data_IF_911859917703
#
_entry.id   IF_911859917703
#
_cell.length_a   1.000
_cell.length_b   1.000
_cell.length_c   1.000
_cell.angle_alpha   90.00
_cell.angle_beta   90.00
_cell.angle_gamma   90.00
#
_symmetry.space_group_name_H-M   'P 1'
#
loop_
_entity.id
_entity.type
_entity.pdbx_description
1 polymer ?
#
# COMPACT_ATOMS: atom_id res chain seq x y z
N UNK A 1 -12.49 -14.88 -32.31
CA UNK A 1 -10.68 -14.60 -31.67
C UNK A 1 -11.46 -13.67 -30.80
N UNK A 2 -11.61 -13.43 -29.60
CA UNK A 2 -12.05 -12.81 -28.68
C UNK A 2 -10.27 -11.99 -28.19
N UNK A 3 -10.48 -10.71 -28.61
CA UNK A 3 -9.35 -9.26 -28.53
C UNK A 3 -9.00 -9.69 -27.00
N UNK A 4 -7.29 -9.62 -26.92
CA UNK A 4 -6.40 -9.21 -25.55
C UNK A 4 -6.92 -8.24 -24.75
N UNK A 5 -7.22 -8.65 -23.79
CA UNK A 5 -7.13 -7.91 -22.28
C UNK A 5 -5.73 -7.15 -22.54
N UNK A 6 -5.33 -6.55 -23.13
CA UNK A 6 -4.70 -5.42 -22.53
C UNK A 6 -4.36 -4.89 -21.34
N UNK A 7 -3.96 -5.89 -20.31
CA UNK A 7 -4.01 -4.90 -18.97
C UNK A 7 -3.41 -3.84 -19.10
N UNK A 8 -3.79 -2.93 -19.07
CA UNK A 8 -3.11 -1.41 -18.93
C UNK A 8 -2.08 -1.84 -17.82
N UNK A 9 -0.81 -0.86 -18.04
CA UNK A 9 0.26 -0.75 -17.53
C UNK A 9 -0.56 -0.49 -16.34
N UNK A 10 -0.03 -0.94 -14.86
CA UNK A 10 -0.28 -0.11 -13.94
C UNK A 10 0.28 0.80 -13.81
N UNK A 11 -0.58 1.67 -13.53
CA UNK A 11 0.48 3.31 -12.71
C UNK A 11 0.91 3.09 -11.54
N UNK A 12 2.39 3.59 -11.68
CA UNK A 12 3.15 3.50 -10.38
C UNK A 12 2.37 4.25 -9.39
N UNK A 13 1.20 5.02 -9.05
CA UNK A 13 0.63 5.08 -8.17
C UNK A 13 -0.88 4.08 -7.91
N UNK A 14 -1.14 2.86 -9.21
CA UNK A 14 -1.59 2.07 -8.75
C UNK A 14 -0.98 0.59 -7.59
N UNK A 15 0.57 0.95 -8.24
CA UNK A 15 1.18 -0.31 -8.00
C UNK A 15 1.75 0.22 -6.54
N UNK A 16 2.01 1.40 -6.00
CA UNK A 16 1.77 1.99 -4.47
C UNK A 16 0.73 1.67 -4.07
N UNK A 17 -0.82 1.84 -4.67
CA UNK A 17 -2.17 1.73 -3.63
C UNK A 17 -2.15 0.49 -3.75
N UNK A 18 -1.49 -1.02 -4.74
CA UNK A 18 -1.60 -2.38 -4.30
C UNK A 18 -0.92 -2.90 -3.18
N UNK A 19 0.39 -2.20 -3.22
CA UNK A 19 1.33 -2.55 -2.19
C UNK A 19 1.02 -2.51 -0.85
N UNK A 20 0.57 -1.12 -0.97
CA UNK A 20 0.40 -0.71 1.08
C UNK A 20 -1.13 -1.13 0.97
N UNK A 21 -2.09 -1.74 0.33
CA UNK A 21 -3.29 -2.60 0.39
C UNK A 21 -2.70 -4.24 1.06
N UNK A 22 -1.80 -4.72 0.47
CA UNK A 22 -0.93 -5.83 1.12
C UNK A 22 -0.19 -5.61 2.30
N UNK A 23 0.45 -4.66 2.77
CA UNK A 23 0.92 -4.53 3.68
C UNK A 23 -0.11 -4.22 4.82
N UNK A 24 -1.41 -3.70 4.31
CA UNK A 24 -2.59 -3.25 4.99
C UNK A 24 -2.95 -4.97 5.70
N UNK A 25 -3.42 -5.97 5.04
CA UNK A 25 -3.88 -6.99 5.12
C UNK A 25 -2.68 -8.01 6.09
N UNK A 26 -1.63 -7.84 5.59
CA UNK A 26 -0.73 -8.41 6.69
C UNK A 26 -0.19 -7.95 7.91
N UNK A 27 -0.42 -6.31 8.31
CA UNK A 27 -0.75 -6.03 9.31
C UNK A 27 -1.47 -6.55 9.60
N UNK A 28 -2.71 -6.86 9.62
CA UNK A 28 -4.44 -6.60 10.07
C UNK A 28 -4.10 -8.58 10.53
N UNK A 29 -3.63 -9.32 9.46
CA UNK A 29 -2.97 -10.83 10.30
C UNK A 29 -2.02 -10.88 11.40
N UNK A 30 -0.89 -9.98 11.63
CA UNK A 30 -0.32 -9.71 12.40
C UNK A 30 -0.84 -8.75 13.52
N UNK A 31 -2.24 -8.82 13.66
CA UNK A 31 -2.43 -8.00 14.74
C UNK A 31 -2.87 -6.16 14.90
N UNK A 32 -2.29 -5.67 14.06
CA UNK A 32 -2.64 -4.68 13.34
C UNK A 32 -3.23 -3.62 14.65
N UNK A 33 -2.51 -2.85 15.08
CA UNK A 33 -2.86 -1.59 16.32
C UNK A 33 -3.84 -0.79 15.42
N UNK A 34 -5.08 0.20 16.04
CA UNK A 34 -5.78 0.61 15.52
C UNK A 34 -5.19 2.47 14.82
N UNK A 35 -4.15 2.08 14.74
CA UNK A 35 -3.44 3.51 14.26
C UNK A 35 -2.86 2.60 12.91
N UNK A 36 -2.28 1.75 13.04
CA UNK A 36 -1.06 1.27 11.90
C UNK A 36 -1.82 1.06 10.26
N UNK A 37 -3.68 0.33 10.71
CA UNK A 37 -4.47 0.53 9.43
C UNK A 37 -5.11 1.67 8.87
N UNK A 38 -5.41 2.83 9.87
CA UNK A 38 -5.83 4.24 9.45
C UNK A 38 -4.72 4.73 8.47
N UNK A 39 -3.36 5.07 9.73
CA UNK A 39 -1.88 5.58 8.37
C UNK A 39 -2.07 5.09 7.22
N UNK A 40 -2.07 3.60 7.27
CA UNK A 40 -1.43 2.80 5.96
C UNK A 40 -2.65 3.43 4.85
N UNK A 41 -4.24 3.44 4.97
CA UNK A 41 -5.44 3.59 4.44
C UNK A 41 -4.59 4.78 4.14
N UNK A 42 -4.61 6.40 4.87
CA UNK A 42 -4.21 7.52 4.78
C UNK A 42 -2.84 7.92 3.43
N UNK A 43 -2.03 6.77 3.88
CA UNK A 43 -1.21 7.14 2.79
C UNK A 43 -1.30 6.19 1.30
N UNK A 44 -2.64 5.35 1.04
CA UNK A 44 -3.28 5.07 0.12
C UNK A 44 -4.32 6.28 -0.53
N UNK A 45 -4.45 7.33 0.22
CA UNK A 45 -5.35 8.60 0.00
C UNK A 45 -4.42 9.51 -0.60
N UNK A 46 -3.29 9.74 0.01
CA UNK A 46 -2.48 10.73 -0.32
C UNK A 46 -1.78 10.57 -1.63
N UNK A 47 -1.21 8.87 -1.88
CA UNK A 47 -0.81 8.85 -3.49
C UNK A 47 -1.77 8.99 -4.61
N UNK A 48 -3.77 8.71 -4.27
CA UNK A 48 -3.89 9.54 -5.19
C UNK A 48 -4.48 10.54 -5.23
N UNK A 49 -4.86 11.32 -4.12
CA UNK A 49 -4.49 13.16 -4.34
C UNK A 49 -3.33 13.41 -4.89
N UNK A 50 -2.26 12.68 -5.17
CA UNK A 50 -0.70 13.09 -5.66
C UNK A 50 -0.14 13.92 -4.30
N UNK A 51 -0.57 14.26 -3.22
CA UNK A 51 0.02 14.61 -2.24
C UNK A 51 0.83 14.14 -1.57
N UNK A 52 1.55 13.18 -2.07
CA UNK A 52 3.51 11.64 -1.80
C UNK A 52 2.96 11.39 -3.12
N UNK A 53 4.75 10.99 -3.07
CA UNK A 53 5.00 10.25 -4.50
C UNK A 53 4.72 9.17 -4.03
N UNK A 54 4.60 7.95 -5.00
CA UNK A 54 4.35 6.67 -5.04
C UNK A 54 5.73 5.73 -4.11
N UNK A 55 6.91 6.05 -4.91
CA UNK A 55 7.79 5.63 -4.13
C UNK A 55 7.95 5.94 -2.59
N UNK A 56 7.89 7.25 -2.35
CA UNK A 56 7.75 7.64 -0.93
C UNK A 56 6.70 6.98 0.00
N UNK A 57 5.85 6.91 -0.40
CA UNK A 57 4.27 5.80 0.44
C UNK A 57 4.69 4.49 0.06
N UNK A 58 5.08 3.92 -0.39
CA UNK A 58 5.86 2.27 -0.22
C UNK A 58 7.09 2.34 0.64
N UNK A 59 7.58 3.44 0.56
CA UNK A 59 8.99 3.24 1.64
C UNK A 59 8.28 3.30 3.19
N UNK A 60 7.11 4.13 3.10
CA UNK A 60 6.20 4.64 4.25
C UNK A 60 5.37 3.75 5.22
N UNK A 61 5.08 2.78 3.68
CA UNK A 61 4.58 1.73 4.37
C UNK A 61 4.98 0.62 4.83
N UNK A 62 6.39 0.23 3.70
CA UNK A 62 7.78 -0.79 4.38
C UNK A 62 7.98 -0.39 5.78
N UNK A 63 8.03 0.42 5.98
CA UNK A 63 8.85 0.92 7.54
C UNK A 63 7.90 0.59 8.25
N UNK A 64 6.31 0.42 7.77
CA UNK A 64 5.20 0.40 9.40
C UNK A 64 4.86 -1.27 9.11
N UNK A 65 5.37 -1.92 7.97
CA UNK A 65 5.19 -3.69 7.74
C UNK A 65 6.32 -3.82 8.92
N UNK A 66 7.84 -3.47 8.79
CA UNK A 66 8.94 -4.03 8.82
C UNK A 66 8.44 -3.38 10.49
N UNK A 67 8.07 -2.57 11.18
CA UNK A 67 8.02 -2.29 12.43
C UNK A 67 7.61 -3.71 13.16
N UNK A 68 6.30 -3.63 12.05
CA UNK A 68 4.56 -4.26 13.13
C UNK A 68 5.58 -5.95 12.66
N UNK A 69 6.51 -6.41 11.95
CA UNK A 69 7.08 -7.51 11.89
C UNK A 69 8.28 -7.69 12.93
N UNK A 70 8.69 -6.75 13.44
CA UNK A 70 9.80 -6.50 14.40
C UNK A 70 9.31 -6.77 15.94
N UNK A 71 8.16 -6.10 16.26
CA UNK A 71 7.35 -6.45 17.17
C UNK A 71 6.73 -7.61 17.89
N UNK A 72 6.51 -8.55 16.89
CA UNK A 72 5.38 -9.96 16.91
C UNK A 72 6.82 -10.66 16.77
#
# INVERSE_FOLDING_TARGET
>A
MREGGERMPKTPEQEAIDYIGSVIQNCYMLGANDFELPTLRGLQDKVRTKEISPEEARKLASEIENRKQSDH
#
